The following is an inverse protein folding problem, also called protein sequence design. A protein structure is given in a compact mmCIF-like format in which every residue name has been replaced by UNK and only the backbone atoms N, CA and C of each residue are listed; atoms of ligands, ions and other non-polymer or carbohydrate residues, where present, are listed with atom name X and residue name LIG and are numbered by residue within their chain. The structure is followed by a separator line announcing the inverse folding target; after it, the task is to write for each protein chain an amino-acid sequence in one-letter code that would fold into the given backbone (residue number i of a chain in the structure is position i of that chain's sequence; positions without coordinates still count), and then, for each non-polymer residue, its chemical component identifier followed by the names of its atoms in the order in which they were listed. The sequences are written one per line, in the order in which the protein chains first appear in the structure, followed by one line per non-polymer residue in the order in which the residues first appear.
data_IF_798774556764
#
_entry.id   IF_798774556764
#
_cell.length_a   1.000
_cell.length_b   1.000
_cell.length_c   1.000
_cell.angle_alpha   90.00
_cell.angle_beta   90.00
_cell.angle_gamma   90.00
#
_symmetry.space_group_name_H-M   'P 1'
#
loop_
_entity.id
_entity.type
_entity.pdbx_description
1 polymer ?
#
# COMPACT_ATOMS: atom_id res chain seq x y z
N UNK A 1 9.37 -49.17 22.20
CA UNK A 1 8.22 -47.93 22.12
C UNK A 1 8.43 -46.94 20.97
N UNK A 2 7.48 -47.45 20.15
CA UNK A 2 7.29 -46.53 19.03
C UNK A 2 7.06 -44.72 19.25
N UNK A 3 7.78 -44.22 19.14
CA UNK A 3 7.68 -42.69 18.88
C UNK A 3 6.36 -42.23 17.88
N UNK A 4 4.87 -42.20 18.08
CA UNK A 4 4.11 -41.12 17.68
C UNK A 4 4.44 -39.93 17.14
N UNK A 5 4.95 -39.36 15.91
CA UNK A 5 5.56 -38.14 15.45
C UNK A 5 3.93 -37.39 15.02
N UNK A 6 3.75 -37.11 16.36
CA UNK A 6 2.37 -35.84 15.92
C UNK A 6 2.50 -34.84 15.10
N UNK A 7 1.37 -34.84 13.78
CA UNK A 7 1.79 -33.23 12.55
C UNK A 7 1.47 -32.39 13.86
N UNK A 8 2.40 -31.78 13.73
CA UNK A 8 1.65 -30.12 14.06
C UNK A 8 0.83 -29.42 12.70
N UNK A 9 -0.15 -29.28 12.91
CA UNK A 9 -1.10 -28.49 12.16
C UNK A 9 -0.96 -27.43 12.21
N UNK A 10 0.02 -26.27 11.68
CA UNK A 10 0.14 -25.02 12.10
C UNK A 10 -1.40 -24.98 11.39
N UNK A 11 -2.41 -24.42 12.16
CA UNK A 11 -3.39 -23.64 12.15
C UNK A 11 -3.13 -22.27 11.29
N UNK A 12 -3.37 -21.87 10.48
CA UNK A 12 -3.17 -20.74 10.32
C UNK A 12 -4.07 -19.98 10.95
N UNK A 13 -3.80 -19.06 11.96
CA UNK A 13 -4.48 -18.06 12.55
C UNK A 13 -4.78 -17.38 11.17
N UNK A 14 -6.47 -16.97 10.92
CA UNK A 14 -7.04 -16.15 10.28
C UNK A 14 -6.98 -14.64 11.24
N UNK A 15 -5.33 -14.06 10.81
CA UNK A 15 -4.90 -12.79 11.70
C UNK A 15 -5.90 -11.50 11.48
N UNK A 16 -6.93 -11.38 11.67
CA UNK A 16 -7.59 -10.03 11.46
C UNK A 16 -6.66 -9.03 11.30
N UNK A 17 -6.82 -8.45 9.74
CA UNK A 17 -6.20 -7.37 9.39
C UNK A 17 -6.89 -6.32 10.84
N UNK A 18 -5.76 -4.97 10.29
CA UNK A 18 -6.59 -3.85 11.64
C UNK A 18 -7.04 -3.07 10.67
N UNK A 19 -7.96 -2.13 11.16
CA UNK A 19 -9.21 -1.44 10.71
C UNK A 19 -8.15 0.04 11.06
N UNK A 20 -8.45 0.99 10.57
CA UNK A 20 -7.80 2.26 10.54
C UNK A 20 -8.70 3.21 10.33
N UNK A 21 -10.56 3.57 10.82
CA UNK A 21 -11.47 4.00 10.95
C UNK A 21 -11.75 5.06 9.50
N UNK A 22 -11.24 4.94 8.61
CA UNK A 22 -11.67 5.88 7.58
C UNK A 22 -10.31 6.92 7.63
N UNK A 23 -9.20 6.40 7.72
CA UNK A 23 -8.20 7.43 8.10
C UNK A 23 -7.77 8.01 7.10
N UNK A 24 -7.30 9.24 6.12
CA UNK A 24 -6.91 9.74 5.50
C UNK A 24 -5.62 9.78 5.42
N UNK A 25 -5.07 9.22 4.21
CA UNK A 25 -3.49 7.88 4.21
C UNK A 25 -2.88 9.38 3.45
N UNK A 26 -2.17 9.88 3.39
CA UNK A 26 -1.53 11.20 2.17
C UNK A 26 -0.41 10.07 1.47
N UNK A 27 -0.54 10.66 0.17
CA UNK A 27 0.52 9.10 -0.53
C UNK A 27 1.09 10.43 -1.27
N UNK A 28 2.52 10.34 -1.53
CA UNK A 28 3.17 11.01 -2.37
C UNK A 28 3.56 9.91 -3.69
N UNK A 29 3.36 10.54 -5.27
CA UNK A 29 3.38 9.80 -6.49
C UNK A 29 4.13 10.51 -7.39
N UNK A 30 5.07 10.36 -7.75
CA UNK A 30 5.55 10.56 -9.36
C UNK A 30 4.92 10.64 -10.79
N UNK A 31 4.62 9.77 -10.64
CA UNK A 31 3.99 8.97 -12.10
C UNK A 31 4.61 9.43 -13.45
N UNK A 32 5.94 8.98 -13.00
CA UNK A 32 6.94 8.38 -14.07
C UNK A 32 7.36 6.96 -14.38
N UNK A 33 6.83 6.10 -13.36
CA UNK A 33 7.45 4.93 -13.35
C UNK A 33 6.67 3.71 -14.05
N UNK A 34 6.50 3.21 -15.23
CA UNK A 34 6.13 2.02 -15.86
C UNK A 34 6.78 1.06 -15.43
N UNK A 35 5.66 -0.13 -14.88
CA UNK A 35 4.55 -0.16 -14.74
C UNK A 35 3.72 -0.05 -13.56
N UNK A 36 4.68 1.00 -12.31
CA UNK A 36 4.71 0.96 -11.21
C UNK A 36 3.45 2.08 -10.96
N UNK A 37 3.83 3.45 -11.39
CA UNK A 37 3.13 4.50 -11.04
C UNK A 37 3.11 5.18 -12.72
N UNK A 38 2.27 5.79 -13.51
CA UNK A 38 2.66 6.12 -14.31
C UNK A 38 1.10 7.69 -14.99
N UNK A 39 1.38 8.36 -15.55
CA UNK A 39 0.40 8.90 -16.54
C UNK A 39 0.33 7.83 -17.85
N UNK A 40 -1.30 7.46 -18.21
CA UNK A 40 -1.71 6.43 -19.15
C UNK A 40 -1.73 7.99 -20.59
N UNK A 41 -0.90 7.62 -21.02
CA UNK A 41 -0.76 7.91 -22.31
C UNK A 41 -1.80 8.90 -23.05
N UNK A 42 -2.83 8.11 -22.82
CA UNK A 42 -4.21 8.49 -23.67
C UNK A 42 -5.40 9.35 -22.85
N UNK A 43 -5.43 9.43 -21.63
CA UNK A 43 -6.23 9.92 -21.04
C UNK A 43 -5.29 11.18 -19.59
N UNK A 44 -4.36 10.78 -20.16
CA UNK A 44 -3.66 11.63 -18.65
C UNK A 44 -3.74 11.63 -17.32
N UNK A 45 -4.46 10.33 -16.74
CA UNK A 45 -5.04 10.19 -15.71
C UNK A 45 -3.66 9.20 -15.10
N UNK A 46 -3.28 9.09 -13.70
CA UNK A 46 -2.65 8.29 -12.57
C UNK A 46 -2.98 6.91 -12.91
N UNK A 47 -2.02 6.37 -13.40
CA UNK A 47 -2.00 4.29 -13.37
C UNK A 47 -1.23 3.52 -12.97
N UNK A 48 -1.07 2.66 -12.64
CA UNK A 48 -0.04 1.83 -12.21
C UNK A 48 -0.54 0.68 -11.22
N UNK A 49 0.45 -0.10 -11.47
CA UNK A 49 0.57 -1.53 -10.55
C UNK A 49 0.54 -0.93 -8.43
N UNK A 50 1.00 0.22 -8.33
CA UNK A 50 1.22 1.15 -7.25
C UNK A 50 -0.28 1.70 -6.54
N UNK A 51 -0.68 2.12 -7.60
CA UNK A 51 -2.03 2.84 -7.24
C UNK A 51 -3.14 1.67 -6.85
N UNK A 52 -2.83 0.55 -7.62
CA UNK A 52 -3.56 -0.69 -7.50
C UNK A 52 -3.66 -1.48 -6.26
N UNK A 53 -2.43 -1.56 -5.57
CA UNK A 53 -2.01 -2.37 -4.53
C UNK A 53 -2.34 -0.99 -3.24
N UNK A 54 -2.46 -0.03 -3.51
CA UNK A 54 -2.86 1.27 -2.06
C UNK A 54 -4.25 0.88 -2.03
N UNK A 55 -5.06 0.99 -3.57
CA UNK A 55 -6.57 0.99 -3.14
C UNK A 55 -7.04 -0.59 -2.77
N UNK A 56 -6.36 -1.47 -3.03
CA UNK A 56 -6.81 -2.92 -2.47
C UNK A 56 -5.81 -3.02 -0.93
N UNK A 57 -5.50 -2.18 -0.19
CA UNK A 57 -4.39 -1.88 0.86
C UNK A 57 -5.60 -0.74 1.91
N UNK A 58 -6.36 0.06 0.82
CA UNK A 58 -7.33 0.98 1.55
C UNK A 58 -8.33 0.30 1.79
N UNK A 59 -9.12 -0.84 0.80
CA UNK A 59 -10.18 -1.53 1.05
C UNK A 59 -9.86 -2.84 1.83
N UNK A 60 -8.96 -3.12 2.22
CA UNK A 60 -8.35 -4.06 3.49
C UNK A 60 -8.31 -3.82 5.24
N UNK A 61 -7.58 -2.24 4.84
CA UNK A 61 -7.36 -1.64 6.12
C UNK A 61 -8.54 -0.63 6.23
N UNK A 62 -9.82 0.07 5.52
CA UNK A 62 -10.36 1.01 5.89
C UNK A 62 -9.53 2.24 6.35
N UNK A 63 -8.95 2.72 5.07
CA UNK A 63 -8.35 4.15 5.01
C UNK A 63 -8.82 5.09 3.73
N UNK A 64 -8.84 5.82 3.56
CA UNK A 64 -8.79 7.14 2.80
C UNK A 64 -7.77 7.25 1.64
N UNK A 65 -7.18 6.75 0.84
CA UNK A 65 -5.87 7.10 -0.23
C UNK A 65 -5.84 8.27 -0.45
N UNK A 66 -5.23 9.49 -0.14
CA UNK A 66 -4.94 11.27 -0.78
C UNK A 66 -3.70 10.77 -1.57
N UNK A 67 -3.96 11.23 -2.88
CA UNK A 67 -2.74 10.67 -3.70
C UNK A 67 -2.24 12.26 -4.12
N UNK A 68 -0.66 12.79 -3.97
CA UNK A 68 -0.76 14.03 -4.62
C UNK A 68 0.81 14.13 -5.22
N UNK A 69 0.90 14.57 -6.27
CA UNK A 69 2.11 14.39 -7.10
C UNK A 69 3.79 15.17 -6.53
N UNK A 70 4.23 14.55 -6.17
CA UNK A 70 5.51 15.13 -5.45
C UNK A 70 7.62 14.14 -5.76
N UNK A 71 8.38 14.63 -6.54
CA UNK A 71 9.78 14.14 -6.64
C UNK A 71 9.70 13.21 -6.47
N UNK A 72 10.76 12.04 -6.40
CA UNK A 72 10.80 10.89 -5.12
C UNK A 72 11.86 11.34 -4.38
N UNK A 73 13.05 12.77 -4.61
CA UNK A 73 13.91 12.88 -3.84
C UNK A 73 13.44 13.92 -2.66
N UNK A 74 11.82 14.41 -3.15
CA UNK A 74 11.57 15.40 -2.22
C UNK A 74 10.30 14.69 -0.98
N UNK A 75 9.60 13.32 -2.08
CA UNK A 75 9.11 11.93 -1.10
C UNK A 75 9.66 12.40 -0.06
N UNK A 76 11.10 11.31 0.08
CA UNK A 76 11.80 10.57 1.06
C UNK A 76 11.75 11.66 2.23
N UNK A 77 11.96 12.87 2.02
CA UNK A 77 12.38 13.79 2.43
C UNK A 77 10.98 14.38 3.41
N UNK A 78 9.87 14.40 2.48
CA UNK A 78 8.70 14.59 3.05
C UNK A 78 8.02 13.70 4.02
N UNK A 79 8.40 12.60 3.45
CA UNK A 79 7.64 11.36 4.43
C UNK A 79 8.61 11.58 5.82
N UNK A 80 9.99 11.72 5.64
CA UNK A 80 10.80 11.76 7.16
C UNK A 80 10.18 12.77 7.75
N UNK A 81 9.56 13.69 7.46
CA UNK A 81 8.81 15.21 8.26
C UNK A 81 7.80 15.20 8.53
N UNK A 82 6.50 13.89 8.17
CA UNK A 82 5.09 13.75 7.97
C UNK A 82 4.05 14.41 7.77
N UNK A 83 5.16 15.00 6.47
CA UNK A 83 4.44 15.71 5.10
C UNK A 83 3.64 14.60 4.70
N UNK A 84 3.91 13.59 4.31
CA UNK A 84 3.72 11.94 3.78
C UNK A 84 3.65 11.14 4.67
N UNK A 85 1.94 10.21 4.43
CA UNK A 85 1.97 9.16 5.12
C UNK A 85 3.13 7.76 4.54
N UNK A 86 3.55 8.22 3.22
CA UNK A 86 4.06 6.99 2.24
C UNK A 86 5.07 7.61 0.96
#
# INVERSE_FOLDING_TARGET
MLILALPLAVAAQDAELPDLDGLEVVIGMENLYVPFQFLDPRTNEPMGFEYDLIMELAARLNFVPVFETVSWDAQIVAVGNGEFDM
#
